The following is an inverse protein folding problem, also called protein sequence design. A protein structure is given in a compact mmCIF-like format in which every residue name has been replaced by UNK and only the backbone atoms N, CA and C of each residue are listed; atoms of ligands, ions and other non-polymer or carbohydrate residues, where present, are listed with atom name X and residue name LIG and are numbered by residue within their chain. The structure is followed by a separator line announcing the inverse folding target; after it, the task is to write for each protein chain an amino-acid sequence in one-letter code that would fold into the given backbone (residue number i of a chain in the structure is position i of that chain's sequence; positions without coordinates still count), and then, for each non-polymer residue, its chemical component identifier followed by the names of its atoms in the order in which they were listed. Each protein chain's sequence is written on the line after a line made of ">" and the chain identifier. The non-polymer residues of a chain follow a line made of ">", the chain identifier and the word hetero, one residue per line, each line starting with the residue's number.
data_IF_430314003137
#
_entry.id   IF_430314003137
#
_cell.length_a   1.000
_cell.length_b   1.000
_cell.length_c   1.000
_cell.angle_alpha   90.00
_cell.angle_beta   90.00
_cell.angle_gamma   90.00
#
_symmetry.space_group_name_H-M   'P 1'
#
loop_
_entity.id
_entity.type
_entity.pdbx_description
1 polymer ?
#
# COMPACT_ATOMS: atom_id res chain seq x y z
N UNK A 1 4.82 16.36 6.97
CA UNK A 1 3.81 15.97 5.37
C UNK A 1 3.08 14.68 6.48
N UNK A 2 1.86 14.31 6.40
CA UNK A 2 0.89 12.99 6.35
C UNK A 2 1.71 11.99 5.66
N UNK A 3 1.75 10.60 6.49
CA UNK A 3 1.79 10.14 5.28
C UNK A 3 0.73 8.99 5.48
N UNK A 4 0.74 8.32 4.39
CA UNK A 4 -0.65 7.29 3.98
C UNK A 4 0.40 5.63 3.87
N UNK A 5 -0.18 4.73 4.91
CA UNK A 5 0.20 3.18 4.43
C UNK A 5 -0.20 2.81 3.62
N UNK A 6 0.61 2.21 2.81
CA UNK A 6 -0.08 1.20 0.70
C UNK A 6 0.25 0.05 1.65
N UNK A 7 -0.26 -1.11 2.02
CA UNK A 7 -0.79 -2.47 1.46
C UNK A 7 -1.04 -2.74 0.01
N UNK A 8 -0.46 -3.32 -0.45
CA UNK A 8 -0.92 -4.18 -1.94
C UNK A 8 -0.25 -4.95 -2.79
N UNK A 9 -1.16 -5.94 -3.27
CA UNK A 9 -0.34 -6.83 -3.65
C UNK A 9 -1.11 -8.02 -4.60
N UNK A 10 -0.61 -8.55 -5.93
CA UNK A 10 -1.93 -8.87 -6.57
C UNK A 10 -1.66 -10.96 -5.55
N UNK A 11 -2.50 -11.39 -5.26
CA UNK A 11 -2.52 -12.83 -5.15
C UNK A 11 -2.14 -13.78 -6.15
N UNK A 12 -1.49 -14.61 -5.74
CA UNK A 12 -0.90 -15.80 -6.77
C UNK A 12 -1.57 -17.13 -6.20
N UNK A 13 -1.60 -18.10 -6.80
CA UNK A 13 -1.66 -19.38 -6.74
C UNK A 13 -0.90 -20.45 -5.80
N UNK A 14 -1.61 -21.22 -4.83
CA UNK A 14 -0.65 -21.84 -4.06
C UNK A 14 -0.48 -20.94 -2.83
N UNK A 15 -0.97 -20.08 -2.84
CA UNK A 15 -1.10 -18.98 -1.35
C UNK A 15 -2.05 -18.55 -0.57
N UNK A 16 -2.79 -19.44 -0.52
CA UNK A 16 -4.38 -19.55 -0.05
C UNK A 16 -5.55 -19.05 -1.07
N UNK A 17 -6.60 -18.75 -1.01
CA UNK A 17 -7.76 -18.76 -2.04
C UNK A 17 -7.65 -17.39 -2.42
N UNK A 18 -7.05 -16.49 -2.19
CA UNK A 18 -7.37 -15.00 -2.12
C UNK A 18 -6.99 -15.27 -3.89
N UNK A 19 -6.55 -15.62 -4.43
CA UNK A 19 -6.65 -15.55 -5.82
C UNK A 19 -7.56 -15.92 -6.76
N UNK A 20 -8.44 -16.27 -6.00
CA UNK A 20 -10.46 -17.21 -6.76
C UNK A 20 -11.05 -15.76 -7.22
N UNK A 21 -11.31 -14.99 -6.14
CA UNK A 21 -12.22 -13.42 -6.21
C UNK A 21 -11.21 -12.23 -6.60
N UNK A 22 -9.90 -12.54 -6.36
CA UNK A 22 -9.18 -11.13 -6.88
C UNK A 22 -8.77 -10.86 -8.24
N UNK A 23 -9.38 -9.62 -8.82
CA UNK A 23 -9.08 -9.21 -10.08
C UNK A 23 -7.40 -8.28 -10.27
N UNK A 24 -6.46 -8.67 -11.14
CA UNK A 24 -5.24 -8.14 -11.05
C UNK A 24 -5.23 -6.77 -11.83
N UNK A 25 -6.49 -6.50 -12.50
CA UNK A 25 -6.30 -5.61 -13.42
C UNK A 25 -7.21 -4.69 -12.63
N UNK A 26 -7.99 -4.73 -11.78
CA UNK A 26 -8.77 -3.78 -10.83
C UNK A 26 -7.78 -3.56 -9.64
N UNK A 27 -6.88 -4.41 -9.28
CA UNK A 27 -6.16 -4.21 -8.48
C UNK A 27 -5.20 -3.07 -8.98
N UNK A 28 -4.29 -2.87 -9.76
CA UNK A 28 -3.57 -2.25 -10.68
C UNK A 28 -3.87 -0.46 -10.51
N UNK A 29 -5.29 -1.15 -11.20
CA UNK A 29 -6.15 0.14 -11.41
C UNK A 29 -6.59 1.09 -10.24
N UNK A 30 -6.73 0.15 -9.22
CA UNK A 30 -7.29 1.08 -7.59
C UNK A 30 -5.75 1.54 -7.29
N UNK A 31 -4.55 0.45 -7.44
CA UNK A 31 -2.98 1.38 -7.11
C UNK A 31 -3.07 2.33 -7.48
N UNK A 32 -3.09 2.42 -9.27
CA UNK A 32 -3.26 3.31 -9.90
C UNK A 32 -3.39 4.76 -9.46
N UNK A 33 -5.12 5.20 -9.14
CA UNK A 33 -5.91 6.28 -8.94
C UNK A 33 -5.35 6.15 -7.57
N UNK A 34 -4.46 5.52 -6.53
CA UNK A 34 -4.67 5.96 -5.14
C UNK A 34 -3.39 6.66 -5.32
N UNK A 35 -2.22 6.16 -6.18
CA UNK A 35 -0.80 6.93 -6.27
C UNK A 35 -0.93 8.53 -6.93
N UNK A 36 -2.23 8.27 -7.50
CA UNK A 36 -2.45 9.49 -8.68
C UNK A 36 -2.92 10.75 -7.37
N UNK A 37 -4.00 9.79 -6.62
CA UNK A 37 -4.49 10.93 -5.81
C UNK A 37 -3.61 11.66 -4.36
N UNK A 38 -2.68 10.39 -4.14
CA UNK A 38 -2.01 10.92 -3.01
C UNK A 38 -0.51 11.50 -3.18
N UNK A 39 0.10 10.97 -4.55
CA UNK A 39 0.96 11.72 -4.34
C UNK A 39 1.70 13.20 -4.50
N UNK A 40 2.30 13.49 -4.06
CA UNK A 40 2.48 15.42 -3.71
C UNK A 40 2.32 15.74 -3.00
N UNK A 41 0.70 14.91 -1.95
CA UNK A 41 -0.02 15.68 -1.38
C UNK A 41 0.13 14.80 0.06
N UNK A 42 0.25 13.50 0.23
CA UNK A 42 0.75 12.90 0.84
C UNK A 42 1.88 12.20 0.81
N UNK A 43 2.74 11.59 1.78
CA UNK A 43 4.01 10.90 1.65
C UNK A 43 2.97 9.51 1.63
N UNK A 44 3.48 8.90 0.15
CA UNK A 44 3.48 7.24 0.68
C UNK A 44 4.66 6.09 1.12
N UNK A 45 4.06 5.36 1.76
CA UNK A 45 4.89 4.48 2.59
C UNK A 45 4.18 3.08 2.11
N UNK A 46 5.40 2.09 1.93
CA UNK A 46 5.37 0.71 1.67
C UNK A 46 6.36 -0.19 1.55
N UNK A 47 5.73 -1.48 2.17
CA UNK A 47 6.93 -2.53 1.68
C UNK A 47 6.74 -2.78 0.20
N UNK A 48 8.01 -2.71 -0.33
CA UNK A 48 8.50 -3.00 -1.73
C UNK A 48 7.72 -4.65 -2.38
N UNK A 49 6.77 -4.93 -3.64
CA UNK A 49 6.13 -5.87 -3.76
C UNK A 49 6.72 -5.99 -5.41
N UNK A 50 6.86 -7.07 -5.73
CA UNK A 50 7.68 -6.80 -7.20
C UNK A 50 6.36 -6.89 -8.47
N UNK A 51 5.19 -6.77 -8.51
CA UNK A 51 4.17 -6.49 -8.71
C UNK A 51 3.61 -4.85 -8.94
N UNK A 52 3.99 -4.36 -7.62
CA UNK A 52 3.76 -2.99 -7.16
C UNK A 52 4.39 -1.98 -7.46
N UNK A 53 5.98 -2.30 -7.32
CA UNK A 53 6.92 -1.54 -6.81
C UNK A 53 7.29 -0.76 -8.39
N UNK A 54 7.46 -1.46 -9.35
CA UNK A 54 7.34 -0.96 -10.70
C UNK A 54 6.48 -0.03 -11.79
N UNK A 55 5.30 -0.30 -11.05
CA UNK A 55 3.53 0.48 -11.30
C UNK A 55 4.00 1.92 -10.46
N UNK A 56 4.01 2.12 -9.23
CA UNK A 56 4.54 3.13 -8.55
C UNK A 56 5.52 3.80 -9.19
N UNK A 57 6.27 3.37 -9.50
CA UNK A 57 7.68 3.74 -10.21
C UNK A 57 7.16 4.42 -11.55
N UNK A 58 6.39 4.01 -12.38
CA UNK A 58 5.76 4.39 -14.16
C UNK A 58 4.92 5.27 -13.61
N UNK A 59 4.16 5.96 -12.79
CA UNK A 59 3.11 6.47 -12.28
C UNK A 59 3.76 7.68 -12.15
N UNK A 60 5.08 7.47 -10.95
CA UNK A 60 5.74 8.60 -10.68
C UNK A 60 6.23 9.47 -11.69
N UNK A 61 6.87 8.51 -12.87
CA UNK A 61 7.60 8.94 -13.99
C UNK A 61 6.63 9.72 -14.91
N UNK A 62 5.50 9.15 -14.89
CA UNK A 62 4.37 9.72 -15.69
C UNK A 62 4.16 11.35 -15.22
N UNK A 63 4.16 11.02 -13.73
CA UNK A 63 3.39 12.87 -13.52
C UNK A 63 4.56 13.87 -13.35
N UNK A 64 5.93 13.34 -14.02
CA UNK A 64 6.72 14.54 -14.12
C UNK A 64 7.13 14.79 -12.94
N UNK A 65 7.29 13.93 -11.58
CA UNK A 65 7.37 14.99 -10.47
C UNK A 65 8.94 14.17 -9.87
N UNK A 66 9.83 14.91 -8.95
CA UNK A 66 10.64 14.30 -8.42
C UNK A 66 10.17 13.76 -7.21
N UNK A 67 9.41 12.81 -7.45
CA UNK A 67 8.92 11.48 -6.48
C UNK A 67 9.15 10.83 -6.10
N UNK A 68 10.32 10.54 -5.49
CA UNK A 68 11.48 9.59 -4.79
C UNK A 68 10.89 10.14 -3.71
N UNK A 69 11.16 11.86 -3.27
CA UNK A 69 11.16 11.92 -1.91
C UNK A 69 9.51 12.28 -1.41
N UNK A 70 8.73 11.73 -2.27
CA UNK A 70 7.17 11.55 -1.35
C UNK A 70 6.85 9.99 -1.29
N UNK A 71 7.75 9.44 -1.84
CA UNK A 71 7.26 7.70 -1.46
C UNK A 71 8.44 7.13 -0.60
N UNK A 72 8.37 6.34 0.43
CA UNK A 72 9.20 5.95 1.29
C UNK A 72 9.28 3.97 0.82
N UNK A 73 9.66 3.59 0.64
CA UNK A 73 10.13 2.44 0.14
C UNK A 73 10.67 1.12 1.30
N UNK A 74 9.80 0.20 1.75
CA UNK A 74 10.62 -0.89 2.79
C UNK A 74 11.37 -1.81 1.93
N UNK A 75 12.12 -2.41 2.51
CA UNK A 75 12.98 -3.31 1.48
C UNK A 75 13.16 -4.72 2.31
N UNK A 76 13.35 -6.11 2.86
CA UNK A 76 14.00 -6.52 3.89
C UNK A 76 15.29 -7.15 3.33
N UNK A 77 16.25 -7.02 3.41
CA UNK A 77 17.63 -7.54 2.93
C UNK A 77 17.40 -8.91 2.81
N UNK A 78 16.43 -9.78 3.52
CA UNK A 78 16.07 -11.47 3.13
C UNK A 78 15.81 -11.79 1.50
N UNK A 79 15.33 -10.52 0.75
CA UNK A 79 14.57 -10.49 -0.58
C UNK A 79 15.72 -9.61 -1.35
N UNK A 80 17.14 -9.71 -0.91
CA UNK A 80 17.51 -8.68 -1.81
C UNK A 80 17.97 -9.15 -3.07
N UNK A 81 17.76 -10.35 -2.97
CA UNK A 81 18.15 -11.71 -4.74
C UNK A 81 17.33 -11.04 -5.31
N UNK A 82 16.18 -10.93 -5.25
CA UNK A 82 14.82 -10.57 -5.79
C UNK A 82 14.19 -9.42 -5.88
N UNK A 83 14.83 -8.04 -5.36
CA UNK A 83 14.80 -6.85 -5.75
C UNK A 83 14.54 -6.29 -6.71
N UNK A 84 13.19 -5.80 -7.45
CA UNK A 84 13.14 -4.88 -8.35
C UNK A 84 14.30 -3.74 -8.71
N UNK A 85 14.93 -4.07 -9.70
CA UNK A 85 15.47 -2.86 -10.28
C UNK A 85 15.21 -1.42 -10.14
N UNK A 86 13.82 -1.30 -10.31
CA UNK A 86 12.88 -0.10 -9.78
C UNK A 86 13.27 0.43 -8.43
N UNK A 87 13.73 -0.33 -7.97
CA UNK A 87 14.36 0.05 -6.29
C UNK A 87 15.46 1.40 -6.19
N UNK A 88 16.18 0.94 -7.31
CA UNK A 88 17.46 2.29 -7.75
C UNK A 88 16.71 3.49 -7.47
N UNK A 89 15.49 3.83 -7.93
CA UNK A 89 15.12 4.91 -8.45
C UNK A 89 14.30 5.83 -7.65
N UNK A 90 14.50 5.25 -6.41
CA UNK A 90 13.56 5.61 -4.80
C UNK A 90 14.52 6.39 -3.97
N UNK A 91 14.74 7.58 -3.83
CA UNK A 91 15.60 8.19 -2.82
C UNK A 91 15.62 7.89 -1.27
N UNK A 92 14.15 7.43 -1.27
CA UNK A 92 13.94 6.96 0.52
C UNK A 92 13.48 5.41 0.24
N UNK A 93 14.51 4.85 0.34
CA UNK A 93 14.16 3.33 0.45
C UNK A 93 15.26 2.88 1.93
N UNK A 94 14.25 2.08 2.60
CA UNK A 94 14.48 1.82 3.83
C UNK A 94 15.06 0.12 3.59
N UNK A 95 16.49 -0.26 3.86
CA UNK A 95 16.58 -1.76 4.13
C UNK A 95 16.56 -2.34 5.40
N UNK A 96 15.81 -3.19 6.17
CA UNK A 96 15.85 -3.43 6.75
C UNK A 96 16.46 -4.67 7.24
N UNK A 97 17.02 -5.75 8.03
CA UNK A 97 18.12 -6.85 8.45
C UNK A 97 17.21 -7.83 8.14
N UNK A 98 18.15 -9.07 7.24
CA UNK A 98 17.05 -10.37 7.64
C UNK A 98 17.33 -10.79 8.96
N UNK A 99 15.82 -11.51 9.21
CA UNK A 99 15.87 -12.21 10.54
C UNK A 99 16.94 -13.51 10.36
N UNK A 100 17.21 -14.26 11.25
CA UNK A 100 18.21 -15.52 11.36
C UNK A 100 17.56 -16.26 10.66
N UNK A 101 17.43 -16.83 9.26
CA UNK A 101 17.22 -18.11 8.01
C UNK A 101 15.71 -17.77 8.41
N UNK A 102 14.48 -17.09 8.38
CA UNK A 102 13.32 -16.67 8.99
C UNK A 102 12.67 -15.62 7.88
N UNK A 103 12.10 -16.05 6.88
CA UNK A 103 11.14 -15.40 5.93
C UNK A 103 10.28 -14.41 6.87
N UNK A 104 9.60 -14.89 8.05
CA UNK A 104 8.53 -14.55 8.83
C UNK A 104 8.87 -13.54 9.51
N UNK A 105 9.86 -13.46 10.39
CA UNK A 105 10.68 -12.76 11.21
C UNK A 105 11.15 -11.75 10.95
N UNK A 106 11.68 -11.56 8.96
CA UNK A 106 12.47 -10.80 8.29
C UNK A 106 11.58 -10.02 7.93
N UNK A 107 9.93 -10.55 7.71
CA UNK A 107 8.84 -9.40 7.20
C UNK A 107 8.16 -8.96 8.12
N UNK A 108 8.17 -9.00 9.79
CA UNK A 108 7.95 -9.03 11.04
C UNK A 108 8.59 -7.62 11.00
N UNK A 109 10.00 -7.57 11.04
CA UNK A 109 11.17 -6.86 11.51
C UNK A 109 10.77 -5.54 10.56
N UNK A 110 10.56 -5.64 8.88
CA UNK A 110 10.24 -4.96 8.33
C UNK A 110 9.17 -3.58 8.66
N UNK A 111 7.74 -4.63 8.48
CA UNK A 111 6.29 -4.64 8.82
C UNK A 111 6.55 -3.33 9.94
N UNK A 112 7.24 -3.99 11.23
CA UNK A 112 7.71 -3.15 12.49
C UNK A 112 8.32 -1.77 12.32
N UNK A 113 9.14 -1.47 11.47
CA UNK A 113 10.25 -0.55 11.23
C UNK A 113 8.99 0.34 10.61
N UNK A 114 8.21 -0.11 9.20
CA UNK A 114 7.33 0.59 8.08
C UNK A 114 6.41 0.94 9.42
N UNK A 115 5.80 0.50 10.41
CA UNK A 115 4.48 0.86 10.58
C UNK A 115 4.48 1.97 12.01
N UNK A 116 5.53 1.59 12.78
CA UNK A 116 6.22 2.33 13.75
C UNK A 116 6.20 3.91 13.35
N UNK A 117 5.90 4.50 11.67
CA UNK A 117 6.53 5.98 11.69
C UNK A 117 5.16 6.46 12.23
N UNK A 118 6.19 7.69 12.92
CA UNK A 118 4.86 8.64 13.59
C UNK A 118 3.70 9.25 12.61
N UNK A 119 4.34 9.52 11.58
CA UNK A 119 3.65 10.17 10.78
C UNK A 119 2.40 9.87 10.09
N UNK A 120 2.21 8.26 10.12
CA UNK A 120 1.25 7.40 9.47
C UNK A 120 0.29 8.08 10.26
N UNK A 121 -1.26 8.47 9.20
CA UNK A 121 -2.38 9.17 9.37
C UNK A 121 -3.19 8.28 8.85
N UNK A 122 -3.03 7.48 7.95
CA UNK A 122 -4.11 6.67 7.41
C UNK A 122 -3.14 5.20 7.04
N UNK A 123 -4.51 4.49 6.64
CA UNK A 123 -3.49 3.14 5.56
C UNK A 123 -4.99 2.48 4.36
N UNK A 124 -4.09 2.43 3.08
CA UNK A 124 -5.41 1.58 2.21
C UNK A 124 -4.63 0.47 2.18
N UNK A 125 -5.83 -0.67 2.24
CA UNK A 125 -5.60 -2.02 1.69
C UNK A 125 -6.06 -2.22 0.19
N UNK A 126 -5.24 -3.01 -0.49
CA UNK A 126 -6.08 -3.07 -1.99
C UNK A 126 -5.21 -4.92 -2.15
N UNK A 127 -6.20 -5.55 -2.96
CA UNK A 127 -5.73 -6.96 -2.86
C UNK A 127 -5.44 -7.86 -1.81
N UNK A 128 -4.52 -8.44 -2.05
CA UNK A 128 -3.22 -9.14 -1.28
C UNK A 128 -3.80 -10.22 -0.80
N UNK A 129 -3.02 -10.63 0.18
CA UNK A 129 -3.19 -12.15 0.68
C UNK A 129 -2.97 -11.98 2.53
N UNK A 130 -2.56 -12.64 2.94
CA UNK A 130 -2.59 -12.91 4.26
C UNK A 130 -1.72 -12.18 5.06
N UNK A 131 -0.76 -11.93 4.23
CA UNK A 131 0.16 -10.24 4.82
C UNK A 131 -0.27 -8.88 5.19
N UNK A 132 -1.31 -8.71 4.02
CA UNK A 132 -2.16 -7.43 4.28
C UNK A 132 -3.11 -7.62 5.58
N UNK A 133 -3.68 -8.47 5.87
CA UNK A 133 -4.85 -8.96 7.12
C UNK A 133 -3.52 -8.44 8.67
N UNK A 134 -2.10 -9.26 8.38
CA UNK A 134 -1.30 -9.12 9.14
C UNK A 134 -0.93 -7.04 9.52
N UNK A 135 -0.29 -7.04 8.32
CA UNK A 135 -0.43 -5.47 8.36
C UNK A 135 -1.37 -4.39 8.66
N UNK A 136 -2.89 -5.07 8.48
CA UNK A 136 -3.88 -4.21 9.48
C UNK A 136 -4.08 -4.32 10.52
N UNK A 137 -3.74 -5.62 11.18
CA UNK A 137 -3.36 -5.78 12.55
C UNK A 137 -3.00 -5.23 13.72
N UNK A 138 -1.67 -5.20 12.34
CA UNK A 138 -0.28 -3.94 12.92
C UNK A 138 -0.44 -2.96 13.23
N UNK A 139 -1.14 -2.46 12.06
CA UNK A 139 -1.33 -0.82 12.04
C UNK A 139 -2.58 -0.49 12.76
N UNK A 140 -3.14 -0.92 13.04
CA UNK A 140 -4.62 -0.44 13.92
C UNK A 140 -4.26 -0.70 14.98
N UNK A 141 -3.19 -1.15 15.57
CA UNK A 141 -2.86 -1.36 16.92
C UNK A 141 -1.76 -0.37 17.26
N UNK A 142 -1.08 -0.07 16.05
CA UNK A 142 -0.25 1.49 16.49
C UNK A 142 -0.51 2.39 16.20
N UNK A 143 -1.72 2.65 15.77
CA UNK A 143 -2.15 4.07 14.83
C UNK A 143 -3.88 3.69 15.30
N UNK A 144 -4.54 3.73 16.29
CA UNK A 144 -5.65 3.56 16.56
C UNK A 144 -6.74 4.80 15.80
N UNK A 145 -6.41 5.56 15.39
CA UNK A 145 -7.22 7.06 15.04
C UNK A 145 -6.54 6.98 14.25
N UNK A 146 -6.51 6.38 13.12
CA UNK A 146 -5.80 6.73 11.60
C UNK A 146 -7.04 6.03 11.03
N UNK A 147 -7.09 6.71 9.73
CA UNK A 147 -7.99 6.30 9.04
C UNK A 147 -7.77 5.04 8.23
N UNK A 148 -8.46 4.48 8.09
CA UNK A 148 -8.22 2.84 7.44
C UNK A 148 -9.11 2.93 6.18
N UNK A 149 -8.36 2.46 4.94
CA UNK A 149 -9.53 2.21 3.60
C UNK A 149 -9.19 0.74 3.56
N UNK A 150 -10.33 -0.20 2.76
CA UNK A 150 -9.88 -1.45 2.21
C UNK A 150 -10.74 -1.14 1.19
N UNK A 151 -10.37 -1.40 0.07
CA UNK A 151 -10.80 -1.66 -0.94
C UNK A 151 -10.95 -2.67 -1.60
N UNK A 152 -12.60 -2.88 -1.39
CA UNK A 152 -13.14 -4.08 -1.65
C UNK A 152 -13.54 -5.18 -3.22
N UNK A 153 -13.65 -3.96 -4.20
CA UNK A 153 -13.96 -4.19 -5.79
C UNK A 153 -12.79 -5.21 -5.96
N UNK A 154 -11.42 -4.72 -6.18
CA UNK A 154 -10.26 -5.65 -6.54
C UNK A 154 -10.22 -7.12 -5.84
N UNK A 155 -11.16 -7.60 -4.91
CA UNK A 155 -11.31 -8.65 -4.28
C UNK A 155 -9.91 -8.58 -3.23
N UNK A 156 -9.29 -10.47 -3.06
CA UNK A 156 -8.37 -10.77 -2.55
C UNK A 156 -8.41 -10.43 -0.71
N UNK A 157 -7.59 -10.45 0.18
CA UNK A 157 -7.91 -10.24 1.70
C UNK A 157 -8.40 -8.88 1.64
N UNK A 158 -8.13 -8.01 1.24
CA UNK A 158 -8.93 -6.51 1.30
C UNK A 158 -10.29 -6.38 0.88
N UNK A 159 -10.93 -7.29 -0.21
CA UNK A 159 -12.32 -7.44 0.22
C UNK A 159 -13.15 -8.04 1.40
N UNK A 160 -12.21 -9.27 2.24
CA UNK A 160 -12.22 -9.51 3.36
C UNK A 160 -12.43 -8.64 4.42
N UNK A 161 -11.31 -7.67 4.61
CA UNK A 161 -10.97 -6.34 5.44
C UNK A 161 -12.32 -5.65 5.42
N UNK A 162 -12.86 -4.99 4.24
CA UNK A 162 -13.69 -4.42 3.56
C UNK A 162 -15.07 -4.84 4.43
N UNK A 163 -15.42 -5.62 4.13
CA UNK A 163 -16.27 -6.66 4.79
C UNK A 163 -16.60 -6.82 6.55
N UNK A 164 -15.67 -6.84 7.11
CA UNK A 164 -15.19 -6.76 8.33
C UNK A 164 -15.68 -5.65 8.71
N UNK A 165 -15.04 -4.03 8.37
CA UNK A 165 -15.50 -2.83 8.30
C UNK A 165 -16.32 -2.15 8.77
N UNK A 166 -17.44 -2.63 7.89
CA UNK A 166 -18.70 -2.67 7.76
C UNK A 166 -19.02 -0.96 8.01
N UNK A 167 -18.23 -0.05 7.43
CA UNK A 167 -17.97 1.36 7.29
C UNK A 167 -19.04 1.92 6.33
N UNK A 168 -19.56 3.32 6.67
CA UNK A 168 -20.12 3.84 5.42
C UNK A 168 -19.12 4.09 4.70
N UNK A 169 -17.91 3.99 4.04
CA UNK A 169 -16.90 4.61 3.47
C UNK A 169 -16.31 3.07 2.91
N UNK A 170 -17.13 2.06 3.52
CA UNK A 170 -16.69 0.86 2.96
C UNK A 170 -17.99 0.32 2.05
N UNK A 171 -18.81 1.46 1.97
CA UNK A 171 -20.08 1.02 0.65
C UNK A 171 -19.32 1.54 -0.41
N UNK A 172 -18.71 2.98 -0.15
CA UNK A 172 -18.06 3.57 -1.45
C UNK A 172 -17.04 2.77 -2.06
N UNK A 173 -16.43 1.98 -1.11
CA UNK A 173 -15.09 1.26 -1.62
C UNK A 173 -15.35 -0.41 -2.28
N UNK A 174 -17.07 -0.77 -2.64
CA UNK A 174 -17.28 -1.34 -3.46
C UNK A 174 -17.54 -1.07 -5.15
N UNK A 175 -17.28 -0.01 -5.35
CA UNK A 175 -17.46 0.73 -6.92
C UNK A 175 -16.15 0.61 -7.34
N UNK A 176 -16.35 0.95 -8.50
CA UNK A 176 -15.61 1.11 -9.40
C UNK A 176 -14.81 2.54 -9.26
N UNK A 177 -15.31 3.63 -9.35
CA UNK A 177 -14.81 5.24 -8.79
C UNK A 177 -13.58 5.02 -8.02
N UNK A 178 -12.41 4.62 -8.02
CA UNK A 178 -11.46 4.58 -7.15
C UNK A 178 -11.01 5.61 -6.63
N UNK A 179 -10.38 6.69 -7.88
CA UNK A 179 -10.45 8.04 -7.38
C UNK A 179 -11.29 9.01 -6.54
N UNK A 180 -12.83 8.25 -6.94
CA UNK A 180 -13.31 8.79 -5.82
C UNK A 180 -13.29 8.51 -4.24
N UNK A 181 -13.34 7.16 -3.95
CA UNK A 181 -13.00 6.39 -2.62
C UNK A 181 -11.87 7.08 -1.99
N UNK A 182 -10.84 7.38 -3.03
CA UNK A 182 -9.48 8.29 -2.09
C UNK A 182 -9.65 9.47 -1.86
N UNK A 183 -10.16 10.09 -2.67
CA UNK A 183 -10.45 11.35 -2.17
C UNK A 183 -10.98 11.67 -1.25
N UNK A 184 -12.40 11.14 -1.34
CA UNK A 184 -13.38 11.24 -0.19
C UNK A 184 -12.80 10.83 1.51
N UNK A 185 -12.49 9.06 1.32
CA UNK A 185 -11.84 8.21 1.85
C UNK A 185 -10.63 8.86 2.78
N UNK A 186 -9.87 9.29 2.29
CA UNK A 186 -8.51 9.92 2.89
C UNK A 186 -8.66 11.75 2.89
N UNK A 187 -9.97 12.48 2.65
CA UNK A 187 -9.77 13.82 2.82
C UNK A 187 -8.74 14.57 1.99
N UNK A 188 -8.56 13.99 0.96
CA UNK A 188 -7.40 15.11 0.13
C UNK A 188 -8.71 15.64 -1.16
N UNK A 189 -8.91 16.92 -0.75
CA UNK A 189 -9.36 17.81 -2.16
C UNK A 189 -8.96 17.98 -3.27
N UNK A 190 -9.34 17.36 -4.74
CA UNK A 190 -9.03 17.25 -6.01
C UNK A 190 -8.31 19.08 -6.19
N UNK A 191 -8.36 19.85 -5.72
CA UNK A 191 -8.05 21.14 -5.59
C UNK A 191 -7.11 21.64 -5.47
N UNK A 192 -6.74 20.61 -3.89
CA UNK A 192 -5.27 20.97 -3.18
C UNK A 192 -4.21 20.30 -4.46
N UNK A 193 -3.50 21.35 -3.97
CA UNK A 193 -2.23 21.57 -5.29
C UNK A 193 -0.40 20.51 -4.58
N UNK A 194 -0.26 19.71 -5.50
CA UNK A 194 0.73 19.11 -5.29
C UNK A 194 1.89 19.59 -5.03
N UNK A 195 2.81 19.34 -3.77
CA UNK A 195 4.08 19.87 -3.63
C UNK A 195 5.18 19.34 -4.08
N UNK A 196 6.04 19.40 -4.62
CA UNK A 196 7.08 18.68 -5.75
C UNK A 196 8.57 19.05 -5.29
#
# INVERSE_FOLDING_TARGET
>A
MNEIFLSASVPVMGRGDFYKDADPYLIQFAVREFVITALGRRKIVFGGHPAITPMICTICADLGVNFTDNVVLYQSQFFAQHFPEENTRFNNVVYTEAGPDDREASLLLMREAMLSRPNLTAAVFIGGMEGVLEEYALFTRLHPNATVLAVAAPGGAARQLAEKLATPEATDCQGFDFARVFYNGLGISPLEKRKF
#
